data_IF_771002768400
#
_entry.id   IF_771002768400
#
_cell.length_a   1.000
_cell.length_b   1.000
_cell.length_c   1.000
_cell.angle_alpha   90.00
_cell.angle_beta   90.00
_cell.angle_gamma   90.00
#
_symmetry.space_group_name_H-M   'P 1'
#
loop_
_entity.id
_entity.type
_entity.pdbx_description
1 polymer ?
#
# COMPACT_ATOMS: atom_id res chain seq x y z
N UNK A 1 -18.23 10.32 -6.99
CA UNK A 1 -16.14 9.93 -7.09
C UNK A 1 -15.98 9.85 -5.36
N UNK A 2 -15.50 8.12 -5.04
CA UNK A 2 -15.60 8.23 -3.82
C UNK A 2 -13.99 8.24 -3.79
N UNK A 3 -13.23 9.68 -3.70
CA UNK A 3 -12.25 9.83 -3.04
C UNK A 3 -11.64 9.29 -1.60
N UNK A 4 -11.79 7.43 -2.12
CA UNK A 4 -11.44 6.72 -0.85
C UNK A 4 -10.12 6.94 -0.40
N UNK A 5 -9.99 7.72 0.58
CA UNK A 5 -8.38 8.17 0.97
C UNK A 5 -8.07 6.46 1.41
N UNK A 6 -6.72 6.32 0.85
CA UNK A 6 -5.64 5.25 1.29
C UNK A 6 -5.07 5.31 2.35
N UNK A 7 -5.34 4.91 3.38
CA UNK A 7 -5.17 4.77 4.77
C UNK A 7 -4.80 3.57 5.66
N UNK A 8 -4.43 3.40 6.49
CA UNK A 8 -3.97 2.55 7.53
C UNK A 8 -5.21 1.56 7.63
N UNK A 9 -5.13 0.00 7.84
CA UNK A 9 -6.58 -1.09 7.43
C UNK A 9 -7.05 -1.19 5.85
N UNK A 10 -6.89 -0.20 5.21
CA UNK A 10 -7.54 -0.10 3.88
C UNK A 10 -6.85 -1.51 3.00
N UNK A 11 -7.61 -1.86 2.25
CA UNK A 11 -7.09 -3.39 1.45
C UNK A 11 -6.24 -2.37 0.14
N UNK A 12 -5.50 -2.64 -0.26
CA UNK A 12 -4.92 -2.37 -1.40
C UNK A 12 -4.20 -2.97 -2.47
N UNK A 13 -4.39 -2.96 -3.83
CA UNK A 13 -3.39 -3.90 -4.90
C UNK A 13 -2.18 -2.65 -5.59
N UNK A 14 -1.34 -3.05 -5.81
CA UNK A 14 -0.19 -2.54 -6.82
C UNK A 14 0.70 -3.65 -7.33
N UNK A 15 1.38 -2.81 -8.49
CA UNK A 15 1.75 -4.10 -9.44
C UNK A 15 3.21 -3.96 -8.73
N UNK A 16 4.07 -5.17 -9.01
CA UNK A 16 5.11 -5.60 -8.34
C UNK A 16 5.84 -6.16 -9.83
N UNK A 17 7.11 -6.53 -9.72
CA UNK A 17 7.65 -7.34 -10.53
C UNK A 17 7.58 -8.53 -10.85
N UNK A 18 6.79 -9.16 -9.76
CA UNK A 18 6.60 -10.67 -9.81
C UNK A 18 4.62 -10.44 -10.65
N UNK A 19 4.09 -9.32 -10.04
CA UNK A 19 3.07 -9.41 -11.30
C UNK A 19 1.91 -8.45 -9.99
N UNK A 20 0.97 -8.60 -10.10
CA UNK A 20 0.35 -7.88 -9.14
C UNK A 20 -0.46 -8.33 -7.50
N UNK A 21 0.30 -7.46 -6.68
CA UNK A 21 0.13 -8.14 -5.38
C UNK A 21 -1.02 -7.12 -4.81
N UNK A 22 -1.88 -7.81 -3.66
CA UNK A 22 -2.60 -7.61 -3.03
C UNK A 22 -2.45 -7.49 -1.21
N UNK A 23 -2.66 -6.27 -0.92
CA UNK A 23 -2.13 -6.04 0.58
C UNK A 23 -3.09 -5.36 1.36
N UNK A 24 -2.49 -5.36 2.71
CA UNK A 24 -3.61 -4.04 3.44
C UNK A 24 -2.30 -3.14 4.17
N UNK A 25 -2.80 -1.70 3.97
CA UNK A 25 -1.79 -0.59 4.90
C UNK A 25 -1.67 -1.30 5.81
N UNK A 26 -0.52 -0.83 6.77
CA UNK A 26 -0.24 -1.04 8.20
C UNK A 26 -0.14 0.68 8.38
N UNK A 27 0.54 1.36 7.87
CA UNK A 27 1.00 2.69 8.39
C UNK A 27 1.23 3.40 7.19
N UNK A 28 0.98 4.71 7.60
CA UNK A 28 1.16 5.58 5.93
C UNK A 28 2.17 6.49 7.17
N UNK A 29 3.45 6.72 6.32
CA UNK A 29 3.98 8.07 6.96
C UNK A 29 4.32 8.68 5.36
N UNK A 30 4.81 10.32 6.18
CA UNK A 30 5.42 11.28 5.00
C UNK A 30 7.21 11.08 5.45
N UNK A 31 7.85 11.32 3.69
CA UNK A 31 8.83 10.91 3.80
C UNK A 31 9.41 12.71 4.32
N UNK A 32 10.44 12.64 5.10
CA UNK A 32 10.80 14.11 5.36
C UNK A 32 11.38 14.76 4.08
N UNK A 33 12.26 14.00 3.11
CA UNK A 33 12.84 14.30 2.00
C UNK A 33 12.43 14.95 1.35
N UNK A 34 11.43 14.57 0.80
CA UNK A 34 10.40 15.24 -0.84
C UNK A 34 8.96 15.17 -0.73
N UNK A 35 8.61 14.86 1.02
CA UNK A 35 7.15 15.23 1.54
C UNK A 35 6.11 14.20 0.67
N UNK A 36 6.48 13.04 0.41
CA UNK A 36 5.98 12.12 -0.53
C UNK A 36 4.97 11.10 0.39
N UNK A 37 3.80 10.66 0.30
CA UNK A 37 3.08 10.02 1.70
C UNK A 37 3.34 8.13 0.82
N UNK A 38 4.14 7.62 1.86
CA UNK A 38 4.60 6.16 1.83
C UNK A 38 3.78 5.31 2.46
N UNK A 39 3.46 3.94 2.23
CA UNK A 39 2.66 3.01 2.49
C UNK A 39 3.63 2.10 2.94
N UNK A 40 3.54 1.92 4.42
CA UNK A 40 3.94 0.42 4.47
C UNK A 40 2.76 -1.08 4.59
N UNK A 41 2.93 -1.55 3.33
CA UNK A 41 1.35 -2.58 3.23
C UNK A 41 2.25 -3.91 3.34
N UNK A 42 1.23 -4.88 4.81
CA UNK A 42 1.42 -6.32 4.68
C UNK A 42 0.97 -6.91 3.36
N UNK A 43 1.26 -7.91 2.61
CA UNK A 43 1.10 -8.64 2.06
C UNK A 43 1.19 -10.34 2.23
N UNK A 44 0.50 -10.71 2.18
CA UNK A 44 0.36 -12.34 3.40
C UNK A 44 0.79 -12.80 2.16
N UNK A 45 1.60 -14.06 3.24
CA UNK A 45 3.05 -14.80 1.71
C UNK A 45 4.39 -14.15 2.00
N UNK A 46 4.43 -12.73 2.00
CA UNK A 46 5.61 -12.31 1.65
C UNK A 46 6.94 -13.03 3.11
N UNK A 47 7.43 -13.81 2.60
CA UNK A 47 9.22 -14.53 3.30
C UNK A 47 9.29 -13.54 4.20
N UNK A 48 9.15 -13.44 5.52
CA UNK A 48 10.22 -12.65 6.32
C UNK A 48 8.73 -11.90 6.74
N UNK A 49 7.99 -11.98 6.68
CA UNK A 49 6.52 -10.91 7.34
C UNK A 49 7.05 -9.47 7.44
N UNK A 50 8.30 -9.07 6.37
CA UNK A 50 8.31 -7.36 6.56
C UNK A 50 7.08 -6.70 5.31
N UNK A 51 6.45 -5.74 6.16
CA UNK A 51 6.02 -4.83 5.36
C UNK A 51 6.64 -3.89 4.27
N UNK A 52 5.95 -4.17 2.99
CA UNK A 52 6.59 -3.59 1.74
C UNK A 52 6.17 -2.48 1.95
N UNK A 53 7.51 -1.39 1.96
CA UNK A 53 7.33 0.17 1.48
C UNK A 53 7.26 0.63 0.44
N UNK A 54 6.25 1.61 0.14
CA UNK A 54 5.46 2.16 -1.50
C UNK A 54 4.67 3.19 -1.23
N UNK A 55 5.18 3.82 -2.74
CA UNK A 55 4.49 5.24 -2.53
C UNK A 55 2.95 5.38 -2.52
N UNK A 56 1.50 6.23 -1.93
CA UNK A 56 0.33 6.03 -1.47
C UNK A 56 -0.05 6.25 -2.90
N UNK A 57 0.48 6.81 -3.82
CA UNK A 57 0.33 7.23 -5.45
C UNK A 57 0.53 5.76 -5.98
N UNK A 58 0.74 5.15 -6.17
CA UNK A 58 1.43 3.84 -6.49
C UNK A 58 0.85 2.73 -5.98
N UNK A 59 -0.76 2.66 -5.16
CA UNK A 59 -1.47 1.99 -4.46
C UNK A 59 -2.97 1.99 -5.23
N UNK A 60 -3.83 1.46 -5.76
CA UNK A 60 -4.42 1.30 -6.09
C UNK A 60 -5.87 0.56 -4.95
N UNK A 61 -6.92 1.43 -4.71
CA UNK A 61 -7.67 0.56 -3.86
C UNK A 61 -8.24 -0.51 -4.37
N UNK A 62 -7.87 -1.58 -3.66
CA UNK A 62 -8.51 -3.00 -3.92
C UNK A 62 -10.13 -2.69 -4.00
N UNK A 63 -10.92 -2.33 -4.68
CA UNK A 63 -12.46 -2.58 -4.50
C UNK A 63 -13.06 -3.91 -4.33
N UNK A 64 -13.36 -3.99 -3.06
CA UNK A 64 -14.18 -5.39 -2.73
C UNK A 64 -15.44 -5.24 -3.44
N UNK A 65 -15.54 -5.22 -4.67
CA UNK A 65 -16.97 -6.10 -5.52
C UNK A 65 -17.77 -6.60 -4.42
#
# INVERSE_FOLDING_TARGET
MQNKKIGPGSPVTFESDAGPQHGTVAEIKTDVTNGAKIASVRVPGTMGGAPWTMPVNELSHAEAA
#
